data_IF_260176113277
#
_entry.id   IF_260176113277
#
_cell.length_a   1.000
_cell.length_b   1.000
_cell.length_c   1.000
_cell.angle_alpha   90.00
_cell.angle_beta   90.00
_cell.angle_gamma   90.00
#
_symmetry.space_group_name_H-M   'P 1'
#
loop_
_entity.id
_entity.type
_entity.pdbx_description
1 polymer ?
#
# COMPACT_ATOMS: atom_id res chain seq x y z
N UNK A 1 -14.03 -5.58 -30.62
CA UNK A 1 -13.43 -4.60 -31.09
C UNK A 1 -14.26 -3.54 -30.30
N UNK A 2 -13.45 -2.49 -29.42
CA UNK A 2 -13.78 -1.31 -28.98
C UNK A 2 -13.81 -0.29 -29.47
N UNK A 3 -14.48 0.99 -29.88
CA UNK A 3 -13.91 1.92 -30.88
C UNK A 3 -14.34 3.51 -30.14
N UNK A 4 -13.49 4.56 -29.68
CA UNK A 4 -14.31 5.16 -28.94
C UNK A 4 -13.66 6.82 -29.67
N UNK A 5 -14.61 7.55 -29.90
CA UNK A 5 -14.27 8.67 -30.85
C UNK A 5 -14.64 9.86 -29.78
N UNK A 6 -14.00 10.85 -29.67
CA UNK A 6 -14.27 12.48 -29.14
C UNK A 6 -14.14 13.44 -30.55
N UNK A 7 -15.26 13.81 -31.03
CA UNK A 7 -14.70 15.06 -31.55
C UNK A 7 -15.75 16.10 -31.36
N UNK A 8 -15.74 17.11 -30.44
CA UNK A 8 -16.22 18.04 -29.97
C UNK A 8 -16.37 19.07 -30.86
N UNK A 9 -17.74 19.68 -31.19
CA UNK A 9 -17.62 20.65 -32.80
C UNK A 9 -17.23 22.02 -31.36
N UNK A 10 -16.63 23.07 -31.95
CA UNK A 10 -16.35 24.34 -31.59
C UNK A 10 -17.56 25.05 -31.01
N UNK A 11 -18.52 24.91 -31.24
CA UNK A 11 -19.64 25.42 -29.95
C UNK A 11 -19.79 24.42 -28.83
N UNK A 12 -19.55 23.03 -29.03
CA UNK A 12 -19.67 22.42 -27.55
C UNK A 12 -18.28 22.33 -26.85
N UNK A 13 -17.35 23.13 -27.78
CA UNK A 13 -15.99 23.76 -26.67
C UNK A 13 -16.31 25.09 -25.74
N UNK A 14 -17.31 25.27 -26.37
CA UNK A 14 -16.86 27.26 -26.04
C UNK A 14 -17.93 27.30 -24.77
N UNK A 15 -17.37 27.98 -23.46
CA UNK A 15 -17.62 28.19 -22.19
C UNK A 15 -18.66 29.49 -22.27
N UNK A 16 -18.20 30.14 -22.81
CA UNK A 16 -19.45 31.08 -23.27
C UNK A 16 -19.51 31.64 -24.81
N UNK A 17 -20.60 31.68 -25.36
CA UNK A 17 -20.87 32.97 -27.14
C UNK A 17 -19.85 33.77 -27.40
N UNK A 18 -19.53 34.66 -26.38
CA UNK A 18 -18.91 35.57 -26.19
C UNK A 18 -17.33 35.90 -25.96
N UNK A 19 -17.30 34.49 -25.44
CA UNK A 19 -15.54 34.59 -24.77
C UNK A 19 -15.23 33.73 -25.69
N UNK A 20 -13.61 33.59 -26.06
CA UNK A 20 -12.71 32.55 -26.60
C UNK A 20 -11.83 31.92 -25.54
N UNK A 21 -12.48 31.60 -24.43
CA UNK A 21 -12.89 30.22 -23.35
C UNK A 21 -13.39 28.65 -23.69
N UNK A 22 -12.66 27.92 -23.58
CA UNK A 22 -12.74 26.32 -23.98
C UNK A 22 -13.69 25.84 -21.96
N UNK A 23 -14.36 24.81 -22.31
CA UNK A 23 -14.56 24.20 -21.54
C UNK A 23 -14.13 22.89 -21.34
N UNK A 24 -12.58 22.67 -22.61
CA UNK A 24 -12.01 21.48 -22.13
C UNK A 24 -10.58 21.71 -21.86
N UNK A 25 -10.95 21.25 -20.07
CA UNK A 25 -9.53 21.72 -19.61
C UNK A 25 -9.66 20.31 -18.26
N UNK A 26 -8.97 19.47 -18.99
CA UNK A 26 -9.06 17.90 -18.12
C UNK A 26 -8.56 16.71 -18.30
N UNK A 27 -8.36 15.54 -18.67
CA UNK A 27 -8.17 14.18 -18.32
C UNK A 27 -8.74 13.69 -19.82
N UNK A 28 -9.14 12.96 -20.33
CA UNK A 28 -10.01 12.10 -21.53
C UNK A 28 -9.68 10.65 -20.60
N UNK A 29 -9.77 9.71 -19.98
CA UNK A 29 -9.56 8.92 -19.41
C UNK A 29 -10.38 7.63 -20.22
N UNK A 30 -10.08 6.83 -20.77
CA UNK A 30 -10.47 5.28 -21.17
C UNK A 30 -10.15 4.16 -20.29
N UNK A 31 -11.26 3.64 -19.74
CA UNK A 31 -10.83 2.47 -19.21
C UNK A 31 -11.70 0.93 -19.70
N UNK A 32 -10.89 0.04 -19.69
CA UNK A 32 -11.51 -1.20 -20.02
C UNK A 32 -11.03 -2.76 -19.63
N UNK A 33 -11.63 -3.46 -19.33
CA UNK A 33 -11.15 -4.64 -19.04
C UNK A 33 -11.43 -5.70 -20.12
N UNK A 34 -10.54 -6.84 -20.03
CA UNK A 34 -11.18 -7.86 -21.20
C UNK A 34 -12.17 -9.00 -20.60
N UNK A 35 -12.49 -10.04 -20.74
CA UNK A 35 -13.56 -11.25 -20.30
C UNK A 35 -11.98 -12.12 -20.06
N UNK A 36 -11.84 -12.37 -18.99
CA UNK A 36 -11.13 -13.39 -18.66
C UNK A 36 -11.46 -14.64 -17.82
N UNK A 37 -11.25 -16.06 -18.78
CA UNK A 37 -12.05 -17.26 -18.38
C UNK A 37 -10.89 -17.37 -17.33
N UNK A 38 -11.56 -18.39 -16.25
CA UNK A 38 -11.24 -18.88 -15.12
C UNK A 38 -10.25 -19.97 -14.64
N UNK A 39 -9.66 -20.23 -16.13
CA UNK A 39 -8.66 -21.08 -16.05
C UNK A 39 -7.20 -20.81 -16.09
N UNK A 40 -6.42 -21.31 -16.62
CA UNK A 40 -4.69 -21.19 -16.67
C UNK A 40 -4.06 -19.42 -16.98
N UNK A 41 -5.41 -18.93 -17.47
CA UNK A 41 -4.84 -17.66 -18.20
C UNK A 41 -5.44 -18.05 -20.00
N UNK A 42 -4.59 -16.71 -20.30
CA UNK A 42 -5.11 -16.55 -22.10
C UNK A 42 -3.31 -16.83 -22.78
N UNK A 43 -3.67 -17.40 -23.59
CA UNK A 43 -1.92 -17.39 -24.31
C UNK A 43 -2.33 -17.45 -25.74
N UNK A 44 -1.76 -16.29 -26.33
CA UNK A 44 -1.48 -15.80 -27.72
C UNK A 44 -0.44 -16.08 -28.69
N UNK A 45 -0.54 -16.92 -29.57
CA UNK A 45 0.80 -17.02 -30.50
C UNK A 45 0.90 -16.63 -31.55
N UNK A 46 1.34 -15.96 -32.17
CA UNK A 46 1.65 -14.70 -33.26
C UNK A 46 3.36 -14.73 -33.95
N UNK A 47 3.39 -15.02 -35.04
CA UNK A 47 4.46 -15.19 -36.12
C UNK A 47 5.73 -16.19 -34.86
N UNK A 48 5.76 -17.16 -34.08
CA UNK A 48 6.25 -17.25 -33.66
C UNK A 48 7.21 -16.97 -32.16
N UNK A 49 5.96 -16.31 -31.21
CA UNK A 49 6.03 -15.46 -30.40
C UNK A 49 4.67 -16.02 -29.20
N UNK A 50 5.07 -15.86 -28.12
CA UNK A 50 3.89 -16.13 -27.36
C UNK A 50 3.75 -14.75 -26.40
N UNK A 51 2.20 -14.85 -25.82
CA UNK A 51 2.16 -13.72 -24.85
C UNK A 51 1.17 -14.56 -23.81
N UNK A 52 1.61 -14.92 -22.93
CA UNK A 52 0.76 -15.59 -21.61
C UNK A 52 0.22 -14.31 -20.69
N UNK A 53 -1.21 -14.40 -20.19
CA UNK A 53 -2.09 -13.39 -20.25
C UNK A 53 -2.22 -14.08 -18.60
N UNK A 54 -1.89 -13.91 -17.57
CA UNK A 54 -2.35 -14.96 -16.32
C UNK A 54 -2.79 -14.08 -15.00
N UNK A 55 -3.92 -14.44 -15.05
CA UNK A 55 -5.31 -12.79 -14.06
C UNK A 55 -6.67 -13.49 -13.58
N UNK A 56 -6.12 -14.94 -12.89
CA UNK A 56 -7.55 -15.65 -12.46
C UNK A 56 -8.30 -14.55 -12.14
N UNK A 57 -9.66 -15.12 -12.24
CA UNK A 57 -11.03 -14.25 -11.83
C UNK A 57 -11.44 -15.03 -10.16
N UNK A 58 -11.36 -16.33 -9.82
CA UNK A 58 -11.65 -17.15 -9.03
C UNK A 58 -10.73 -17.15 -8.15
N UNK A 59 -10.44 -16.61 -7.52
CA UNK A 59 -9.18 -16.79 -6.59
C UNK A 59 -9.72 -16.78 -5.22
N UNK A 60 -9.67 -17.65 -3.96
CA UNK A 60 -9.96 -17.47 -2.15
C UNK A 60 -9.03 -16.34 -2.27
N UNK A 61 -9.55 -15.54 -1.07
CA UNK A 61 -8.82 -14.05 -0.34
C UNK A 61 -8.04 -14.75 0.57
N UNK A 62 -6.61 -15.18 0.02
CA UNK A 62 -5.76 -15.45 0.89
C UNK A 62 -5.54 -14.25 2.24
N UNK A 63 -6.12 -14.90 3.52
CA UNK A 63 -5.16 -14.43 4.59
C UNK A 63 -3.93 -13.53 4.41
N UNK A 64 -3.70 -12.12 5.04
CA UNK A 64 -2.63 -11.49 5.06
C UNK A 64 -1.99 -11.30 6.34
N UNK A 65 -0.73 -11.95 6.07
CA UNK A 65 0.29 -11.52 7.31
C UNK A 65 1.38 -10.31 7.18
N UNK A 66 0.66 -9.38 7.81
CA UNK A 66 1.10 -7.74 7.21
C UNK A 66 2.02 -6.27 8.55
N UNK A 67 3.17 -6.51 8.08
CA UNK A 67 3.91 -5.77 8.88
C UNK A 67 4.09 -4.20 8.34
N UNK A 68 3.41 -2.98 8.86
CA UNK A 68 3.40 -1.78 8.49
C UNK A 68 4.65 -0.86 8.93
N UNK A 69 6.31 -0.75 8.45
CA UNK A 69 6.61 0.27 8.52
C UNK A 69 6.61 1.32 8.68
N UNK A 70 6.78 1.94 9.12
CA UNK A 70 6.06 3.76 9.39
C UNK A 70 7.37 5.02 10.09
N UNK A 71 7.50 5.94 9.14
CA UNK A 71 8.81 6.58 9.09
C UNK A 71 7.71 7.64 9.75
N UNK A 72 8.88 8.18 11.13
CA UNK A 72 8.14 9.23 12.02
C UNK A 72 9.16 10.19 12.06
N UNK A 73 10.49 10.10 10.87
CA UNK A 73 11.31 11.39 11.00
C UNK A 73 10.30 12.63 11.00
N UNK A 74 11.39 13.99 11.58
CA UNK A 74 11.11 15.42 11.28
C UNK A 74 10.87 15.30 9.58
N UNK A 75 11.59 14.80 8.47
CA UNK A 75 11.07 15.03 7.59
C UNK A 75 9.33 14.99 7.16
N UNK A 76 8.62 13.82 7.97
CA UNK A 76 7.34 13.40 8.15
C UNK A 76 6.75 14.58 8.83
N UNK A 77 6.81 16.14 8.67
CA UNK A 77 6.33 17.05 9.76
C UNK A 77 5.22 17.44 8.63
N UNK A 78 4.16 18.01 9.78
CA UNK A 78 3.12 18.19 8.73
C UNK A 78 1.86 17.34 8.12
N UNK A 79 1.74 17.78 7.02
CA UNK A 79 0.50 16.90 6.40
C UNK A 79 0.98 15.66 5.98
N UNK A 80 2.54 15.03 5.56
CA UNK A 80 2.88 13.86 5.44
C UNK A 80 2.17 13.20 6.57
N UNK A 81 2.65 13.47 7.77
CA UNK A 81 2.26 11.90 9.13
C UNK A 81 0.79 12.25 9.13
N UNK A 82 -0.02 13.88 9.00
CA UNK A 82 -1.46 13.65 8.94
C UNK A 82 -2.27 12.42 8.17
N UNK A 83 -1.70 12.61 6.63
CA UNK A 83 -1.94 11.62 5.61
C UNK A 83 -1.59 10.20 6.06
N UNK A 84 -0.32 9.89 6.46
CA UNK A 84 0.17 8.90 6.95
C UNK A 84 -1.07 8.17 8.13
N UNK A 85 -1.25 9.02 9.60
CA UNK A 85 -2.81 8.18 10.03
C UNK A 85 -3.74 7.87 9.54
N UNK A 86 -4.22 9.35 9.08
CA UNK A 86 -5.32 8.76 8.17
C UNK A 86 -5.37 7.63 7.19
N UNK A 87 -3.91 7.19 6.83
CA UNK A 87 -4.23 6.04 5.51
C UNK A 87 -4.01 4.76 6.36
N UNK A 88 -3.39 4.73 7.81
CA UNK A 88 -3.35 3.49 8.61
C UNK A 88 -4.76 3.24 8.93
N UNK A 89 -5.21 4.10 9.41
CA UNK A 89 -6.61 4.47 10.35
C UNK A 89 -7.66 3.41 9.45
N UNK A 90 -7.93 3.63 7.98
CA UNK A 90 -8.61 3.13 6.88
C UNK A 90 -8.03 1.92 6.72
N UNK A 91 -6.88 1.44 6.61
CA UNK A 91 -6.21 0.17 6.46
C UNK A 91 -6.68 -1.03 7.35
N UNK A 92 -6.40 0.00 8.72
CA UNK A 92 -7.11 -0.80 9.76
C UNK A 92 -8.65 -1.19 10.01
N UNK A 93 -9.64 -0.49 9.68
CA UNK A 93 -10.92 -0.82 9.08
C UNK A 93 -11.22 -2.00 8.22
N UNK A 94 -10.37 -1.85 7.11
CA UNK A 94 -10.10 -2.94 5.93
C UNK A 94 -9.30 -4.03 6.25
N UNK A 95 -9.05 -4.36 7.11
CA UNK A 95 -8.20 -5.66 7.50
C UNK A 95 -9.30 -6.49 7.85
N UNK A 96 -9.23 -7.97 7.78
CA UNK A 96 -10.21 -8.85 8.00
C UNK A 96 -9.61 -9.70 9.63
N UNK A 97 -11.05 -10.43 9.80
CA UNK A 97 -10.15 -10.99 11.25
C UNK A 97 -9.07 -11.93 11.05
N UNK A 98 -9.30 -12.63 10.02
CA UNK A 98 -8.38 -13.82 9.72
C UNK A 98 -6.81 -13.06 9.36
N UNK A 99 -6.64 -11.74 8.83
CA UNK A 99 -6.12 -10.87 8.55
C UNK A 99 -5.12 -10.79 10.07
N UNK A 100 -3.61 -10.86 10.07
CA UNK A 100 -2.35 -11.33 11.02
C UNK A 100 -1.84 -9.67 10.44
N UNK A 101 -1.63 -8.99 11.90
CA UNK A 101 -0.91 -7.74 11.79
C UNK A 101 -0.03 -7.07 12.20
N UNK A 102 0.85 -6.44 12.44
CA UNK A 102 1.92 -5.96 13.35
C UNK A 102 2.34 -4.13 13.06
N UNK A 103 2.14 -3.11 14.01
CA UNK A 103 3.07 -1.94 13.70
C UNK A 103 4.36 -1.59 13.95
N UNK A 104 5.48 -0.95 13.17
CA UNK A 104 6.55 -0.58 13.79
C UNK A 104 6.62 0.72 13.20
N UNK A 105 7.06 1.79 14.03
CA UNK A 105 7.32 3.17 13.89
C UNK A 105 8.87 3.18 14.14
N UNK A 106 9.70 3.93 13.30
CA UNK A 106 10.91 4.74 13.46
C UNK A 106 11.08 6.27 12.88
N UNK A 107 12.36 6.26 13.71
CA UNK A 107 12.89 7.73 13.57
C UNK A 107 14.60 7.59 13.83
N UNK A 108 15.11 8.33 14.85
CA UNK A 108 16.11 7.85 15.68
C UNK A 108 16.09 6.69 16.19
N UNK A 109 14.82 5.99 16.68
CA UNK A 109 14.42 4.81 17.48
C UNK A 109 13.67 3.59 16.91
N UNK A 110 13.86 2.78 17.23
CA UNK A 110 12.36 2.13 16.43
C UNK A 110 11.74 1.59 17.34
N UNK A 111 9.94 1.29 17.27
CA UNK A 111 9.43 1.44 18.04
C UNK A 111 8.74 -0.24 17.72
N UNK A 112 8.17 -1.00 17.85
CA UNK A 112 7.10 -1.77 18.06
C UNK A 112 5.66 -1.56 18.56
N UNK A 113 4.69 -1.69 18.19
CA UNK A 113 3.43 -1.94 18.76
C UNK A 113 3.37 -2.97 19.68
N UNK A 114 3.84 -4.43 19.01
CA UNK A 114 3.52 -5.49 19.38
C UNK A 114 4.91 -6.27 18.87
N UNK A 115 5.70 -7.13 19.59
CA UNK A 115 6.55 -8.19 19.37
C UNK A 115 6.06 -9.22 18.49
N UNK A 116 4.57 -9.64 18.01
CA UNK A 116 4.53 -10.69 17.38
C UNK A 116 3.40 -10.11 16.12
N UNK A 117 3.07 -10.81 15.50
CA UNK A 117 1.52 -10.24 14.84
C UNK A 117 0.97 -11.04 15.73
N UNK A 118 -0.59 -9.71 15.30
CA UNK A 118 -1.78 -10.62 16.04
C UNK A 118 -3.30 -10.62 15.20
N UNK A 119 -3.98 -11.31 15.48
CA UNK A 119 -5.23 -11.41 14.39
C UNK A 119 -5.87 -10.12 14.42
N UNK A 120 -6.25 -9.26 13.59
CA UNK A 120 -7.30 -8.38 13.25
C UNK A 120 -8.96 -8.39 13.96
N UNK A 121 -8.83 -8.80 15.52
CA UNK A 121 -9.53 -8.72 16.22
C UNK A 121 -9.74 -7.35 16.29
N UNK A 122 -11.41 -6.80 16.59
CA UNK A 122 -11.77 -5.22 17.16
C UNK A 122 -10.79 -4.78 18.59
N UNK A 123 -10.29 -5.47 19.12
CA UNK A 123 -9.76 -5.10 20.52
C UNK A 123 -8.11 -5.01 19.79
N UNK A 124 -7.70 -5.60 19.00
CA UNK A 124 -6.53 -5.41 18.73
C UNK A 124 -6.58 -4.42 17.70
N UNK A 125 -7.37 -4.33 16.96
CA UNK A 125 -7.60 -3.10 15.87
C UNK A 125 -7.73 -1.96 16.40
N UNK A 126 -8.48 -1.27 17.26
CA UNK A 126 -8.31 -0.50 18.10
C UNK A 126 -7.33 0.20 18.76
N UNK A 127 -6.69 -0.93 19.62
CA UNK A 127 -5.65 -0.37 20.48
C UNK A 127 -4.63 -0.21 19.40
N UNK A 128 -4.30 -0.68 18.04
CA UNK A 128 -3.63 -0.23 16.93
C UNK A 128 -3.86 1.19 16.65
N UNK A 129 -5.19 1.21 16.26
CA UNK A 129 -5.81 2.71 15.92
C UNK A 129 -5.41 4.12 17.52
N UNK A 130 -5.65 3.48 18.10
CA UNK A 130 -5.20 4.39 19.20
C UNK A 130 -3.20 4.71 19.67
N UNK A 131 -2.62 3.99 18.49
CA UNK A 131 -1.12 3.95 19.05
C UNK A 131 -1.29 5.02 17.39
N UNK A 132 -1.68 4.70 16.20
CA UNK A 132 -1.64 4.94 15.15
C UNK A 132 -2.37 6.46 15.05
N UNK A 133 -3.14 7.32 15.97
CA UNK A 133 -3.47 8.30 16.35
C UNK A 133 -2.62 9.45 17.26
N UNK A 134 -1.94 8.43 18.04
CA UNK A 134 -0.06 9.38 18.58
C UNK A 134 0.39 9.30 18.12
N UNK A 135 0.70 9.13 16.39
CA UNK A 135 2.06 9.25 15.71
C UNK A 135 2.03 10.81 15.49
N UNK A 136 3.81 10.99 15.56
CA UNK A 136 3.70 12.83 15.83
C UNK A 136 5.40 12.09 14.60
N UNK A 137 5.74 13.28 13.88
CA UNK A 137 6.77 13.55 13.40
C UNK A 137 8.15 13.99 14.02
N UNK A 138 8.68 13.32 14.31
CA UNK A 138 9.56 14.20 15.59
C UNK A 138 11.09 13.19 15.71
N UNK A 139 12.28 14.50 15.89
CA UNK A 139 13.82 13.85 15.55
C UNK A 139 14.09 14.14 14.05
N UNK A 140 15.70 14.24 13.99
CA UNK A 140 15.83 13.89 12.62
C UNK A 140 15.57 12.25 11.99
N UNK A 141 16.08 12.70 10.75
CA UNK A 141 15.71 11.02 9.45
C UNK A 141 17.86 11.00 9.53
N UNK A 142 18.20 9.81 10.43
CA UNK A 142 19.09 9.73 9.99
C UNK A 142 19.46 9.04 8.79
N UNK A 143 20.52 8.88 8.12
CA UNK A 143 20.91 7.87 7.25
C UNK A 143 20.91 6.47 7.63
N UNK A 144 20.73 6.46 8.90
CA UNK A 144 20.83 4.81 9.72
C UNK A 144 19.42 4.09 9.46
N UNK A 145 18.31 5.41 9.50
CA UNK A 145 16.39 4.56 9.25
C UNK A 145 16.39 3.54 8.16
N UNK A 146 16.45 4.04 7.00
CA UNK A 146 16.58 2.87 5.90
C UNK A 146 17.41 1.53 6.41
N UNK A 147 18.59 2.02 6.77
CA UNK A 147 19.55 0.99 7.21
C UNK A 147 18.89 0.00 8.49
N UNK A 148 18.20 0.65 10.02
CA UNK A 148 18.03 0.16 10.93
C UNK A 148 16.51 -0.34 10.35
N UNK A 149 15.44 0.26 9.47
CA UNK A 149 14.45 -0.36 8.40
C UNK A 149 14.91 -1.84 7.88
N UNK A 150 16.14 -1.93 7.26
CA UNK A 150 16.83 -2.71 6.92
C UNK A 150 17.30 -3.50 7.67
N UNK A 151 18.11 -3.52 8.68
CA UNK A 151 18.39 -4.72 9.36
C UNK A 151 16.93 -5.40 10.20
N UNK A 152 16.26 -4.44 10.51
CA UNK A 152 14.85 -5.40 11.13
C UNK A 152 14.68 -5.88 9.94
N UNK A 153 13.85 -5.72 9.05
CA UNK A 153 13.80 -6.58 7.74
C UNK A 153 14.55 -7.36 7.73
N UNK A 154 15.44 -7.60 8.02
CA UNK A 154 16.61 -8.71 8.21
C UNK A 154 15.83 -9.30 9.26
N UNK A 155 16.15 -8.91 10.64
CA UNK A 155 15.80 -9.37 11.73
C UNK A 155 14.60 -9.68 11.88
N UNK A 156 13.68 -9.59 11.33
CA UNK A 156 12.29 -10.26 10.72
C UNK A 156 12.65 -11.23 9.74
N UNK A 157 13.17 -10.97 8.92
CA UNK A 157 12.82 -11.78 7.54
C UNK A 157 14.26 -13.57 8.71
N UNK A 158 14.83 -13.04 9.51
CA UNK A 158 15.76 -13.85 9.78
C UNK A 158 15.40 -14.35 10.85
N UNK A 159 14.99 -13.88 12.11
CA UNK A 159 13.92 -14.25 13.10
C UNK A 159 12.40 -14.71 12.63
N UNK A 160 12.10 -14.33 11.38
CA UNK A 160 10.68 -15.26 11.23
C UNK A 160 10.95 -16.06 10.08
N UNK A 161 12.01 -16.90 10.53
CA UNK A 161 11.81 -18.69 10.83
C UNK A 161 11.32 -18.46 12.04
N UNK A 162 9.78 -17.99 12.02
CA UNK A 162 8.71 -18.69 13.28
C UNK A 162 8.86 -19.39 14.00
N UNK A 163 10.11 -18.00 15.06
CA UNK A 163 9.89 -18.50 16.90
C UNK A 163 8.14 -19.15 16.41
N UNK A 164 8.36 -20.37 17.34
CA UNK A 164 6.66 -20.92 17.55
C UNK A 164 6.00 -19.94 18.48
N UNK A 165 5.77 -18.32 17.80
CA UNK A 165 4.36 -17.86 18.54
C UNK A 165 3.52 -18.95 18.27
N UNK A 166 2.71 -19.35 19.24
CA UNK A 166 1.93 -20.23 20.22
C UNK A 166 0.82 -20.41 19.68
N UNK A 167 0.79 -20.03 18.63
CA UNK A 167 -0.23 -19.87 17.41
C UNK A 167 0.19 -20.30 15.84
N UNK A 168 0.20 -21.16 15.44
CA UNK A 168 0.68 -21.48 13.74
C UNK A 168 -0.34 -20.01 12.29
N UNK A 169 0.68 -19.27 11.95
CA UNK A 169 -0.43 -18.30 10.89
C UNK A 169 -1.37 -19.24 10.22
N UNK A 170 -2.30 -18.49 9.69
CA UNK A 170 -2.82 -19.08 9.15
C UNK A 170 -2.28 -20.33 7.75
N UNK A 171 -2.63 -21.44 7.69
CA UNK A 171 -2.20 -22.08 6.54
C UNK A 171 -2.64 -21.51 4.90
N UNK A 172 -2.22 -21.28 3.82
CA UNK A 172 -2.47 -20.60 2.94
C UNK A 172 -2.38 -18.88 3.12
N UNK A 173 -1.92 -18.20 4.04
CA UNK A 173 -1.55 -17.08 3.73
C UNK A 173 -0.64 -16.00 3.06
N UNK A 174 -0.79 -14.96 2.60
CA UNK A 174 0.18 -14.81 2.24
C UNK A 174 1.32 -12.94 3.41
N UNK A 175 2.54 -13.50 3.57
CA UNK A 175 3.08 -12.62 4.14
C UNK A 175 3.89 -11.32 3.21
N UNK A 176 3.67 -10.31 4.05
CA UNK A 176 3.89 -8.87 3.06
C UNK A 176 4.46 -7.64 4.69
N UNK A 177 5.63 -7.16 4.07
CA UNK A 177 6.26 -5.90 4.81
C UNK A 177 5.86 -4.83 3.94
N UNK A 178 5.01 -3.70 4.35
CA UNK A 178 5.03 -2.13 3.96
C UNK A 178 5.84 -1.21 4.25
N UNK A 179 6.59 -0.78 3.52
CA UNK A 179 7.29 0.64 4.02
C UNK A 179 6.55 1.98 3.50
N UNK A 180 6.47 2.79 4.35
CA UNK A 180 5.95 4.01 4.41
C UNK A 180 7.06 5.14 4.72
N UNK A 181 7.84 6.01 4.07
CA UNK A 181 9.54 6.78 4.20
C UNK A 181 8.88 8.03 3.00
N UNK A 182 9.34 8.88 3.55
CA UNK A 182 9.60 10.07 2.03
C UNK A 182 10.65 10.21 1.65
N UNK A 183 11.45 9.64 2.17
CA UNK A 183 12.72 8.86 1.23
C UNK A 183 13.62 10.16 1.18
N UNK A 184 13.81 10.94 1.97
CA UNK A 184 14.92 12.08 2.26
C UNK A 184 15.97 11.81 3.81
N UNK A 185 16.91 11.48 3.62
CA UNK A 185 18.38 10.84 3.79
C UNK A 185 18.33 12.30 4.34
N UNK A 186 18.59 13.02 5.38
CA UNK A 186 18.92 14.51 5.77
C UNK A 186 19.75 15.05 6.81
N UNK A 187 20.96 14.04 7.08
CA UNK A 187 22.00 14.16 7.78
C UNK A 187 23.11 13.03 7.75
N UNK A 188 24.26 13.39 7.97
CA UNK A 188 26.27 12.61 8.16
C UNK A 188 26.45 11.90 7.23
N UNK A 189 27.52 11.79 6.83
CA UNK A 189 28.60 10.90 6.29
C UNK A 189 28.75 9.61 6.40
#
# INVERSE_FOLDING_TARGET
QAHILFKPTLDQQKKNSELDETLLNGDFVVRYDVKREATAGDIQIVNGYFVHYFAPQEMPVFPKNVIFVIDRSGSMTGRKIEQTRDALLKILQDLRPEDHFSFITFNNRVVEWKSSLLPATEENVASAAALVQTLTARGGTPTTSAYKASQFIRLVSDEWEIKPVTERLPERSVSMIILLTDGQPTSGE
#
